data_IF_590859107586
#
_entry.id   IF_590859107586
#
_cell.length_a   1.000
_cell.length_b   1.000
_cell.length_c   1.000
_cell.angle_alpha   90.00
_cell.angle_beta   90.00
_cell.angle_gamma   90.00
#
_symmetry.space_group_name_H-M   'P 1'
#
loop_
_entity.id
_entity.type
_entity.pdbx_description
1 polymer ?
#
# COMPACT_ATOMS: atom_id res chain seq x y z
N UNK A 1 12.11 30.54 -9.94
CA UNK A 1 12.20 29.42 -10.01
C UNK A 1 13.45 28.95 -9.58
N UNK A 2 13.97 28.06 -8.08
CA UNK A 2 14.79 27.47 -7.30
C UNK A 2 15.06 26.18 -8.45
N UNK A 3 16.13 26.30 -9.81
CA UNK A 3 16.30 24.49 -10.35
C UNK A 3 16.54 23.97 -9.28
N UNK A 4 15.92 23.10 -8.71
CA UNK A 4 16.19 21.86 -7.68
C UNK A 4 16.83 20.90 -8.24
N UNK A 5 18.75 21.05 -8.08
CA UNK A 5 19.60 20.29 -9.06
C UNK A 5 19.85 18.90 -8.32
N UNK A 6 19.88 17.83 -8.69
CA UNK A 6 19.93 16.24 -7.86
C UNK A 6 21.55 16.25 -6.92
N UNK A 7 22.65 16.99 -7.50
CA UNK A 7 23.30 17.47 -7.07
C UNK A 7 24.18 16.37 -6.30
N UNK A 8 24.61 15.38 -7.24
CA UNK A 8 25.00 14.25 -6.72
C UNK A 8 26.49 14.51 -6.21
N UNK A 9 26.88 13.38 -4.98
CA UNK A 9 28.39 13.23 -4.20
C UNK A 9 28.82 12.01 -4.15
N UNK A 10 30.07 12.00 -3.64
CA UNK A 10 30.57 10.43 -2.80
C UNK A 10 29.98 10.05 -2.17
N UNK A 11 29.74 11.08 -0.89
CA UNK A 11 28.76 11.34 0.16
C UNK A 11 27.22 10.09 -0.22
N UNK A 12 26.55 10.51 -1.07
CA UNK A 12 25.67 9.82 -1.73
C UNK A 12 25.51 8.14 -1.61
N UNK A 13 26.54 7.96 -2.79
CA UNK A 13 26.98 6.47 -2.66
C UNK A 13 27.43 5.75 -1.38
N UNK A 14 28.21 6.54 -0.53
CA UNK A 14 28.84 6.04 0.49
C UNK A 14 27.47 5.84 1.49
N UNK A 15 26.53 6.37 1.61
CA UNK A 15 25.54 6.24 2.45
C UNK A 15 24.78 4.53 2.10
N UNK A 16 25.02 4.24 1.03
CA UNK A 16 24.45 2.80 0.65
C UNK A 16 25.22 1.68 0.63
N UNK A 17 26.38 1.63 1.28
CA UNK A 17 27.27 0.61 1.20
C UNK A 17 27.17 -0.33 2.13
N UNK A 18 27.19 -1.71 2.12
CA UNK A 18 26.81 -2.82 2.44
C UNK A 18 26.75 -2.89 4.16
N UNK A 19 27.79 -2.62 5.10
CA UNK A 19 28.25 -2.35 6.03
C UNK A 19 27.46 -1.21 6.54
N UNK A 20 26.73 -0.29 6.02
CA UNK A 20 25.59 0.89 6.53
C UNK A 20 24.52 0.24 6.35
N UNK A 21 23.92 0.00 5.60
CA UNK A 21 22.86 -0.47 5.40
C UNK A 21 22.31 -0.82 6.20
N UNK A 22 22.07 -1.48 7.72
CA UNK A 22 21.17 -1.05 8.33
C UNK A 22 21.85 -0.26 9.41
N UNK A 23 22.75 0.38 9.34
CA UNK A 23 22.53 1.74 10.46
C UNK A 23 21.59 2.63 10.48
N UNK A 24 21.57 3.30 11.29
CA UNK A 24 20.67 4.62 11.58
C UNK A 24 21.45 5.90 11.58
N UNK A 25 22.83 5.72 11.53
CA UNK A 25 23.44 6.40 11.72
C UNK A 25 23.38 7.40 10.46
N UNK A 26 23.32 6.47 9.16
CA UNK A 26 23.44 7.12 7.84
C UNK A 26 21.93 7.71 7.19
N UNK A 27 20.93 7.47 8.10
CA UNK A 27 19.45 7.73 7.50
C UNK A 27 19.53 9.34 7.48
N UNK A 28 20.05 10.05 7.75
CA UNK A 28 20.55 11.59 7.73
C UNK A 28 20.44 11.77 6.26
N UNK A 29 21.92 11.64 5.62
CA UNK A 29 22.22 11.40 4.91
C UNK A 29 21.66 11.07 3.10
N UNK A 30 21.05 9.39 3.55
CA UNK A 30 20.41 9.05 2.69
C UNK A 30 18.71 10.30 2.88
N UNK A 31 18.54 10.32 3.65
CA UNK A 31 17.24 11.27 3.55
C UNK A 31 17.40 12.83 2.64
N UNK A 32 18.76 13.39 2.33
CA UNK A 32 19.39 14.51 2.06
C UNK A 32 18.80 14.67 0.66
N UNK A 33 19.76 13.01 0.44
CA UNK A 33 19.76 12.91 -1.15
C UNK A 33 18.30 12.60 -1.97
N UNK A 34 17.38 11.95 -0.91
CA UNK A 34 15.78 11.73 -1.09
C UNK A 34 15.16 13.10 -1.11
N UNK A 35 15.35 14.33 -0.56
CA UNK A 35 14.91 14.96 -0.77
C UNK A 35 15.24 15.82 -2.42
N UNK A 36 16.40 16.01 -2.58
CA UNK A 36 16.87 16.88 -3.66
C UNK A 36 16.67 15.89 -4.35
N UNK A 37 16.44 14.37 -4.82
CA UNK A 37 16.18 13.39 -5.53
C UNK A 37 14.75 13.57 -6.26
N UNK A 38 13.64 13.92 -5.11
CA UNK A 38 12.57 14.50 -5.19
C UNK A 38 12.39 15.54 -5.44
N UNK A 39 12.89 16.33 -5.79
CA UNK A 39 12.98 17.80 -6.01
C UNK A 39 13.37 18.19 -7.07
N UNK A 40 14.22 17.32 -8.22
CA UNK A 40 14.63 17.24 -9.05
C UNK A 40 13.98 16.17 -9.93
N UNK A 41 13.11 15.25 -9.59
CA UNK A 41 12.45 14.80 -10.03
C UNK A 41 10.60 15.17 -10.47
N UNK A 42 10.31 15.98 -9.48
CA UNK A 42 9.29 16.73 -10.03
C UNK A 42 9.81 17.31 -11.69
N UNK A 43 10.55 18.50 -11.94
CA UNK A 43 11.23 18.56 -13.10
C UNK A 43 10.63 17.65 -14.28
N UNK A 44 11.30 16.74 -13.83
CA UNK A 44 11.09 15.30 -15.11
C UNK A 44 10.02 14.86 -14.89
N UNK A 45 9.14 15.10 -13.87
CA UNK A 45 7.37 14.53 -14.28
C UNK A 45 6.74 15.64 -15.44
N UNK A 46 7.49 17.18 -14.85
CA UNK A 46 6.90 18.20 -16.04
C UNK A 46 7.50 17.69 -17.52
N UNK A 47 8.66 17.50 -17.68
CA UNK A 47 9.04 17.35 -19.07
C UNK A 47 8.07 16.28 -19.63
N UNK A 48 8.05 14.51 -18.73
CA UNK A 48 6.98 13.47 -19.19
C UNK A 48 5.88 14.20 -19.60
N UNK A 49 5.24 15.01 -18.68
CA UNK A 49 4.15 15.81 -19.27
C UNK A 49 3.58 16.11 -20.22
N UNK A 50 4.64 17.11 -20.88
CA UNK A 50 4.91 17.57 -21.86
C UNK A 50 4.92 16.65 -23.02
N UNK A 51 5.05 15.28 -22.70
CA UNK A 51 5.04 14.25 -23.57
C UNK A 51 3.90 13.39 -23.63
N UNK A 52 2.40 14.28 -23.05
CA UNK A 52 1.17 13.52 -22.60
C UNK A 52 1.38 12.01 -21.86
N UNK A 53 2.75 12.21 -21.05
CA UNK A 53 2.76 11.11 -19.71
C UNK A 53 2.57 11.38 -18.38
N UNK A 54 1.53 11.41 -17.90
CA UNK A 54 1.10 11.92 -16.89
C UNK A 54 1.74 10.85 -15.68
N UNK A 55 2.69 11.59 -14.64
CA UNK A 55 3.18 10.62 -13.99
C UNK A 55 3.38 11.32 -12.52
N UNK A 56 2.74 10.73 -11.04
CA UNK A 56 3.33 10.44 -9.98
C UNK A 56 4.63 10.61 -9.53
N UNK A 57 5.08 10.82 -8.59
CA UNK A 57 6.37 10.96 -8.05
C UNK A 57 6.47 10.25 -6.57
N UNK A 58 7.41 9.53 -6.14
CA UNK A 58 7.44 8.63 -5.00
C UNK A 58 9.06 8.48 -4.83
N UNK A 59 9.11 8.10 -3.37
CA UNK A 59 10.64 7.23 -3.11
C UNK A 59 10.99 6.59 -2.00
N UNK A 60 11.63 5.70 -2.16
CA UNK A 60 12.02 4.54 -1.11
C UNK A 60 12.11 4.88 0.33
N UNK A 61 11.60 3.75 1.64
CA UNK A 61 12.00 4.75 2.76
C UNK A 61 13.72 4.70 3.02
N UNK A 62 13.87 5.41 3.28
CA UNK A 62 15.71 5.80 3.34
C UNK A 62 16.19 5.84 5.05
N UNK A 63 15.46 4.76 5.81
CA UNK A 63 15.48 4.19 6.84
C UNK A 63 15.35 2.84 7.16
N UNK A 64 16.14 2.34 7.62
CA UNK A 64 15.97 0.62 7.99
C UNK A 64 14.59 0.71 8.86
N UNK A 65 13.90 0.02 8.10
CA UNK A 65 12.07 -0.42 8.48
C UNK A 65 11.99 -1.97 8.47
N UNK A 66 11.00 -2.21 8.93
CA UNK A 66 10.35 -3.84 8.52
C UNK A 66 9.88 -3.76 7.43
N UNK A 67 9.42 -2.71 6.62
CA UNK A 67 9.27 -2.62 5.03
C UNK A 67 10.21 -3.00 4.40
N UNK A 68 11.46 -2.90 4.60
CA UNK A 68 12.49 -2.76 3.66
C UNK A 68 13.48 -3.84 4.60
N UNK A 69 12.93 -5.19 5.42
CA UNK A 69 13.67 -5.76 6.26
C UNK A 69 15.12 -5.21 7.25
N UNK A 70 14.75 -4.26 7.57
CA UNK A 70 15.64 -3.70 8.46
C UNK A 70 17.07 -3.00 7.68
N UNK A 71 17.00 -2.89 6.37
CA UNK A 71 18.23 -2.67 5.14
C UNK A 71 17.92 -1.55 4.21
N UNK A 72 18.69 -0.19 4.27
CA UNK A 72 18.85 -0.06 2.61
C UNK A 72 19.83 0.12 2.43
N UNK A 73 19.79 -0.78 1.46
CA UNK A 73 21.23 -0.81 -0.02
C UNK A 73 21.15 -0.01 -0.97
N UNK A 74 19.70 0.98 -1.06
CA UNK A 74 19.80 1.47 -2.05
C UNK A 74 18.56 2.36 -2.11
N UNK A 75 18.53 3.92 -2.63
CA UNK A 75 17.30 4.61 -2.98
C UNK A 75 16.92 5.24 -4.21
N UNK A 76 15.59 4.52 -4.18
CA UNK A 76 14.59 4.46 -5.77
C UNK A 76 13.77 5.99 -5.42
N UNK A 77 13.89 6.39 -6.65
CA UNK A 77 12.44 6.90 -6.53
C UNK A 77 12.19 6.72 -8.07
N UNK A 78 10.49 6.48 -8.01
CA UNK A 78 9.79 5.88 -8.89
C UNK A 78 8.35 7.01 -9.73
N UNK A 79 8.89 6.91 -10.32
CA UNK A 79 7.61 7.66 -11.70
C UNK A 79 6.52 6.72 -11.99
N UNK A 80 5.95 7.13 -11.55
CA UNK A 80 4.24 5.72 -12.20
C UNK A 80 3.10 6.27 -12.09
N UNK A 81 2.36 5.70 -12.74
CA UNK A 81 0.85 6.45 -13.23
C UNK A 81 0.28 7.32 -12.07
N UNK A 82 -0.45 7.85 -12.08
CA UNK A 82 -1.27 8.62 -11.70
C UNK A 82 -2.13 8.41 -10.86
N UNK A 83 -2.46 9.16 -9.59
CA UNK A 83 -3.29 8.79 -8.80
C UNK A 83 -4.82 8.20 -9.12
N UNK A 84 -5.38 9.09 -10.70
CA UNK A 84 -6.46 8.78 -11.03
C UNK A 84 -6.18 7.20 -12.14
N UNK A 85 -5.33 7.28 -12.91
CA UNK A 85 -4.73 5.84 -13.27
C UNK A 85 -4.63 4.52 -12.74
N UNK A 86 -4.19 4.84 -11.14
CA UNK A 86 -3.96 4.03 -10.41
C UNK A 86 -5.32 3.51 -9.60
N UNK A 87 -6.26 4.25 -9.18
CA UNK A 87 -7.74 4.41 -8.63
C UNK A 87 -8.74 3.20 -9.96
N UNK A 88 -8.55 3.69 -11.16
CA UNK A 88 -8.89 3.04 -12.33
C UNK A 88 -8.98 1.46 -12.30
N UNK A 89 -7.40 1.27 -11.74
CA UNK A 89 -6.65 -0.24 -12.10
C UNK A 89 -7.03 -1.21 -10.16
N UNK A 90 -7.39 -0.62 -9.06
CA UNK A 90 -7.27 -0.71 -7.90
C UNK A 90 -8.27 -1.94 -7.78
N UNK A 91 -9.31 -1.85 -8.69
CA UNK A 91 -10.28 -2.93 -8.57
C UNK A 91 -10.13 -4.39 -9.22
N UNK A 92 -9.20 -4.28 -10.25
CA UNK A 92 -8.71 -5.32 -10.76
C UNK A 92 -7.58 -5.94 -9.83
N UNK A 93 -6.33 -5.22 -9.09
CA UNK A 93 -5.71 -5.37 -8.55
C UNK A 93 -5.96 -6.15 -7.35
N UNK A 94 -6.98 -6.13 -6.73
CA UNK A 94 -7.37 -6.56 -5.52
C UNK A 94 -8.18 -7.35 -5.38
N UNK A 95 -8.67 -7.85 -6.57
CA UNK A 95 -9.42 -9.15 -6.76
C UNK A 95 -7.92 -10.57 -6.67
N UNK A 96 -7.38 -10.23 -7.22
CA UNK A 96 -6.20 -11.22 -7.49
C UNK A 96 -4.89 -11.45 -6.23
N UNK A 97 -5.23 -10.35 -5.86
CA UNK A 97 -4.46 -10.66 -4.42
C UNK A 97 -5.17 -10.53 -3.71
N UNK A 98 -4.85 -11.80 -2.71
CA UNK A 98 -5.43 -11.75 -1.35
C UNK A 98 -4.92 -11.37 -0.36
N UNK A 99 -5.69 -10.41 0.49
CA UNK A 99 -5.66 -10.14 1.81
C UNK A 99 -4.46 -10.50 2.54
N UNK A 100 -3.33 -11.65 2.69
CA UNK A 100 -2.34 -12.39 3.16
C UNK A 100 -1.36 -11.76 2.21
N UNK A 101 -1.47 -11.39 0.85
CA UNK A 101 -0.65 -11.27 -0.24
C UNK A 101 0.11 -10.03 -0.20
N UNK A 102 -0.73 -8.82 -0.07
CA UNK A 102 -1.32 -7.85 -0.05
C UNK A 102 0.01 -7.03 1.82
N UNK A 103 -0.54 -7.85 2.32
CA UNK A 103 -0.02 -8.01 4.07
C UNK A 103 1.52 -8.27 3.61
N UNK A 104 1.72 -9.21 2.66
CA UNK A 104 3.23 -9.39 2.71
C UNK A 104 4.39 -8.73 2.19
N UNK A 105 3.88 -8.45 0.40
CA UNK A 105 4.48 -7.89 -0.03
C UNK A 105 4.35 -6.25 0.00
N UNK A 106 5.29 -5.38 1.00
CA UNK A 106 5.20 -3.84 0.93
C UNK A 106 5.35 -2.84 0.61
N UNK A 107 5.56 -3.19 -0.85
CA UNK A 107 6.15 -2.41 -2.21
C UNK A 107 5.09 -2.31 -2.99
N UNK A 108 4.26 -0.99 -3.23
CA UNK A 108 2.92 -1.19 -3.90
C UNK A 108 3.61 -0.89 -5.37
N UNK A 109 5.12 -0.48 -5.36
CA UNK A 109 5.32 0.22 -6.89
C UNK A 109 5.78 -1.08 -7.57
N UNK A 110 5.89 -2.60 -7.21
CA UNK A 110 5.86 -3.88 -8.16
C UNK A 110 4.33 -4.50 -8.83
N UNK A 111 3.19 -3.59 -8.27
CA UNK A 111 1.60 -4.17 -8.93
C UNK A 111 1.61 -3.33 -10.26
N UNK A 112 2.99 -1.79 -11.19
CA UNK A 112 2.83 -1.33 -11.97
C UNK A 112 3.96 -1.62 -12.76
N UNK A 113 3.39 -1.38 -14.19
CA UNK A 113 5.02 -0.98 -14.29
C UNK A 113 5.12 0.15 -13.91
N UNK A 114 6.79 0.89 -14.11
CA UNK A 114 7.22 2.11 -13.51
C UNK A 114 8.33 2.64 -14.33
N UNK A 115 8.81 3.95 -13.87
CA UNK A 115 9.92 4.46 -14.55
C UNK A 115 10.66 4.66 -13.11
N UNK A 116 12.14 4.65 -13.20
CA UNK A 116 12.57 4.94 -11.82
C UNK A 116 14.25 5.60 -11.74
N UNK A 117 14.56 6.47 -11.14
CA UNK A 117 15.76 6.34 -10.48
C UNK A 117 16.20 5.63 -9.68
N UNK A 118 17.47 5.23 -9.44
CA UNK A 118 17.58 4.20 -8.61
C UNK A 118 18.98 4.60 -8.60
N UNK A 119 19.71 4.83 -7.20
CA UNK A 119 20.64 4.98 -6.72
C UNK A 119 21.51 4.23 -5.62
N UNK A 120 22.44 3.04 -5.96
CA UNK A 120 23.28 2.12 -4.95
C UNK A 120 24.66 2.60 -4.48
N UNK A 121 25.23 1.88 -3.56
CA UNK A 121 26.78 2.23 -3.24
C UNK A 121 27.66 2.18 -4.68
N UNK A 122 26.96 1.63 -5.71
CA UNK A 122 27.70 1.02 -7.07
C UNK A 122 27.98 2.18 -8.22
N UNK A 123 26.39 2.27 -8.24
CA UNK A 123 26.07 2.94 -9.72
C UNK A 123 24.86 3.76 -9.88
N UNK A 124 24.50 4.84 -10.03
CA UNK A 124 23.33 5.16 -10.63
C UNK A 124 22.74 4.79 -11.69
N UNK A 125 21.60 4.44 -11.66
CA UNK A 125 21.00 4.04 -12.90
C UNK A 125 19.37 4.66 -13.32
N UNK A 126 18.76 5.29 -14.29
CA UNK A 126 17.30 5.25 -14.59
C UNK A 126 17.27 4.09 -15.61
N UNK A 127 15.93 3.67 -15.47
CA UNK A 127 15.01 2.05 -15.66
C UNK A 127 13.81 2.72 -16.17
N UNK A 128 12.97 1.72 -16.68
CA UNK A 128 12.00 1.53 -16.59
C UNK A 128 11.74 -0.26 -16.50
N UNK A 129 11.15 -0.25 -15.67
CA UNK A 129 10.68 -2.31 -14.90
C UNK A 129 9.34 -2.51 -15.28
N UNK A 130 8.94 -3.56 -15.15
CA UNK A 130 7.36 -4.37 -15.50
C UNK A 130 8.09 -5.83 -14.74
N UNK A 131 7.60 -5.88 -13.22
CA UNK A 131 7.79 -6.85 -12.38
C UNK A 131 6.35 -8.22 -13.04
N UNK A 132 6.38 -9.07 -13.04
CA UNK A 132 5.23 -9.85 -13.24
C UNK A 132 3.96 -10.05 -12.04
N UNK A 133 4.12 -9.31 -11.20
CA UNK A 133 3.13 -9.22 -9.87
C UNK A 133 2.32 -7.78 -10.64
N UNK A 134 2.91 -6.65 -11.48
CA UNK A 134 2.05 -5.94 -12.09
C UNK A 134 1.26 -6.85 -13.28
N UNK A 135 0.26 -7.85 -12.61
CA UNK A 135 -0.17 -8.63 -13.74
C UNK A 135 -0.56 -7.73 -14.94
N UNK A 136 -1.73 -6.95 -14.67
CA UNK A 136 -2.26 -5.99 -15.74
C UNK A 136 -1.41 -5.10 -16.84
N UNK A 137 -0.58 -4.50 -16.57
CA UNK A 137 0.92 -4.56 -17.26
C UNK A 137 1.58 -5.84 -17.99
N UNK A 138 1.70 -6.80 -17.30
CA UNK A 138 2.13 -7.89 -17.59
C UNK A 138 1.46 -8.53 -18.98
N UNK A 139 0.17 -8.66 -18.54
CA UNK A 139 -0.63 -9.56 -19.23
C UNK A 139 -0.73 -8.70 -20.53
N UNK A 140 -1.14 -7.26 -20.38
CA UNK A 140 -1.12 -6.22 -21.55
C UNK A 140 0.19 -6.22 -22.61
N UNK A 141 1.54 -6.64 -21.89
CA UNK A 141 2.88 -6.27 -22.51
C UNK A 141 3.06 -7.92 -23.60
N UNK A 142 2.55 -9.00 -22.30
CA UNK A 142 2.13 -10.22 -23.53
C UNK A 142 1.81 -10.25 -24.22
N UNK A 143 0.60 -9.36 -24.58
CA UNK A 143 -0.87 -9.63 -25.49
C UNK A 143 -0.39 -8.33 -26.67
N UNK A 144 0.66 -7.65 -26.39
CA UNK A 144 1.06 -7.05 -27.51
C UNK A 144 2.23 -7.72 -28.40
N UNK A 145 3.16 -8.29 -27.69
CA UNK A 145 4.25 -9.30 -28.02
C UNK A 145 3.64 -10.44 -28.63
N UNK A 146 2.34 -10.87 -28.26
CA UNK A 146 1.83 -11.81 -29.51
C UNK A 146 1.06 -11.28 -30.77
N UNK A 147 0.71 -10.18 -30.77
CA UNK A 147 0.62 -9.42 -31.85
C UNK A 147 1.61 -9.28 -32.66
N UNK A 148 2.09 -9.17 -34.22
CA UNK A 148 3.20 -8.92 -34.91
C UNK A 148 3.63 -7.38 -34.80
N UNK A 149 2.54 -6.31 -35.24
CA UNK A 149 2.90 -5.12 -35.02
C UNK A 149 2.60 -4.48 -33.60
N UNK A 150 2.05 -4.96 -32.93
CA UNK A 150 2.62 -4.57 -31.60
C UNK A 150 4.37 -4.86 -30.71
N UNK A 151 4.34 -5.94 -31.33
CA UNK A 151 5.73 -6.40 -30.87
C UNK A 151 6.80 -5.48 -31.63
N UNK A 152 6.40 -5.46 -32.81
CA UNK A 152 7.47 -4.28 -33.75
C UNK A 152 7.29 -2.65 -33.18
N UNK A 153 6.62 -2.57 -32.76
CA UNK A 153 6.08 -1.13 -31.96
C UNK A 153 7.35 -1.29 -30.94
N UNK A 154 7.20 -2.30 -29.94
CA UNK A 154 8.11 -2.22 -29.02
C UNK A 154 9.55 -1.72 -29.22
N UNK A 155 9.61 -3.06 -30.35
CA UNK A 155 11.47 -3.27 -30.66
C UNK A 155 11.52 -2.08 -31.35
N UNK A 156 10.93 -1.05 -32.20
CA UNK A 156 11.38 0.34 -32.28
C UNK A 156 11.37 1.26 -31.78
N UNK A 157 10.27 1.36 -30.15
CA UNK A 157 10.32 2.28 -29.21
C UNK A 157 11.84 1.74 -28.23
N UNK A 158 12.49 0.60 -28.52
CA UNK A 158 13.64 -0.14 -27.56
C UNK A 158 14.97 0.62 -28.88
N UNK A 159 15.13 0.14 -30.00
CA UNK A 159 15.74 1.24 -30.97
C UNK A 159 15.85 2.28 -31.26
N UNK A 160 14.78 3.47 -30.74
CA UNK A 160 15.12 4.49 -30.74
C UNK A 160 15.67 5.31 -29.51
N UNK A 161 15.84 4.00 -28.36
CA UNK A 161 17.07 4.82 -27.37
C UNK A 161 18.30 4.77 -27.75
N UNK A 162 18.87 5.64 -27.10
CA UNK A 162 20.88 5.83 -26.76
C UNK A 162 21.05 4.38 -26.67
N UNK A 163 22.13 4.66 -27.02
CA UNK A 163 22.95 3.33 -27.64
C UNK A 163 23.46 2.64 -25.56
N UNK A 164 23.44 3.41 -25.30
CA UNK A 164 24.21 3.23 -24.03
C UNK A 164 22.96 2.74 -23.18
N UNK A 165 22.09 2.72 -23.76
CA UNK A 165 20.23 1.92 -22.59
C UNK A 165 20.94 0.18 -23.11
N UNK A 166 20.40 -0.76 -22.51
CA UNK A 166 20.77 -1.82 -22.16
C UNK A 166 19.12 -2.29 -21.74
N UNK A 167 18.71 -3.69 -22.16
CA UNK A 167 17.43 -4.23 -21.68
C UNK A 167 17.48 -5.96 -21.28
N UNK A 168 16.95 -6.34 -20.24
CA UNK A 168 16.67 -8.15 -20.03
C UNK A 168 15.85 -7.98 -18.70
N UNK A 169 16.46 -9.03 -17.57
CA UNK A 169 16.07 -9.08 -16.53
C UNK A 169 17.25 -8.42 -14.98
N UNK A 170 16.24 -7.80 -14.57
CA UNK A 170 16.60 -7.04 -13.38
C UNK A 170 17.30 -7.89 -12.60
N UNK A 171 18.58 -7.20 -11.90
CA UNK A 171 19.75 -7.59 -11.55
C UNK A 171 20.43 -8.93 -12.18
N UNK A 172 19.74 -9.09 -13.38
CA UNK A 172 20.67 -10.16 -14.39
C UNK A 172 22.11 -9.53 -15.27
N UNK A 173 22.60 -10.28 -15.85
CA UNK A 173 23.09 -9.72 -17.30
C UNK A 173 22.01 -8.95 -18.12
N UNK A 174 22.31 -8.08 -19.14
CA UNK A 174 21.19 -7.01 -19.81
C UNK A 174 22.51 -7.06 -21.11
N UNK A 175 21.27 -6.84 -22.54
CA UNK A 175 21.93 -7.06 -23.66
C UNK A 175 21.51 -5.34 -24.38
N UNK A 176 22.70 -4.78 -25.50
CA UNK A 176 22.15 -3.49 -25.72
C UNK A 176 21.18 -3.68 -26.46
N UNK A 177 19.95 -2.45 -26.08
CA UNK A 177 18.84 -2.57 -27.26
C UNK A 177 18.99 -2.62 -28.86
N UNK A 178 20.17 -2.37 -28.86
CA UNK A 178 20.33 -2.84 -30.47
C UNK A 178 19.91 -4.45 -30.91
N UNK A 179 20.09 -4.84 -29.71
CA UNK A 179 20.10 -6.55 -30.00
C UNK A 179 18.74 -6.67 -29.53
N UNK A 180 17.46 -6.13 -29.57
CA UNK A 180 16.34 -5.89 -29.60
C UNK A 180 15.61 -6.35 -30.77
N UNK A 181 14.76 -7.30 -30.22
CA UNK A 181 14.13 -8.62 -31.56
C UNK A 181 12.72 -8.93 -30.66
N UNK A 182 11.64 -8.93 -31.87
CA UNK A 182 10.32 -9.74 -31.21
C UNK A 182 10.15 -10.91 -31.00
N UNK A 183 11.17 -11.78 -30.98
CA UNK A 183 11.55 -13.12 -30.70
C UNK A 183 12.25 -12.87 -29.12
N UNK A 184 13.52 -11.79 -29.30
CA UNK A 184 14.31 -11.60 -27.61
C UNK A 184 13.00 -11.38 -26.62
N UNK A 185 12.13 -10.68 -26.89
CA UNK A 185 11.58 -9.99 -26.22
C UNK A 185 10.38 -10.63 -25.52
N UNK A 186 9.58 -12.13 -26.48
CA UNK A 186 9.18 -13.02 -26.31
C UNK A 186 9.64 -13.94 -25.21
N UNK A 187 10.61 -14.13 -25.74
CA UNK A 187 11.92 -15.36 -24.43
C UNK A 187 12.07 -14.79 -23.57
N UNK A 188 12.78 -12.99 -22.73
CA UNK A 188 12.03 -13.01 -21.90
C UNK A 188 10.89 -13.08 -21.23
N UNK A 189 10.04 -12.20 -22.01
CA UNK A 189 8.77 -12.50 -21.54
C UNK A 189 8.14 -13.33 -20.64
N UNK A 190 8.60 -14.55 -21.45
CA UNK A 190 8.25 -16.34 -20.64
C UNK A 190 9.40 -16.84 -19.37
N UNK A 191 10.14 -15.63 -19.13
CA UNK A 191 11.19 -16.03 -18.25
C UNK A 191 10.41 -15.15 -17.36
N UNK A 192 10.23 -14.23 -17.21
CA UNK A 192 10.24 -13.34 -15.71
C UNK A 192 9.10 -13.81 -14.37
N UNK A 193 7.98 -14.83 -15.23
CA UNK A 193 7.35 -15.14 -14.00
C UNK A 193 8.16 -16.21 -13.37
N UNK A 194 8.64 -17.51 -14.35
CA UNK A 194 9.28 -17.81 -13.54
C UNK A 194 10.68 -18.01 -12.60
N UNK A 195 11.29 -16.74 -12.99
CA UNK A 195 12.25 -16.24 -12.40
C UNK A 195 11.57 -15.29 -11.00
N UNK A 196 10.67 -14.83 -11.45
CA UNK A 196 9.94 -13.74 -10.30
C UNK A 196 10.88 -12.54 -10.25
N UNK A 197 11.55 -11.84 -11.72
CA UNK A 197 11.88 -10.78 -11.60
C UNK A 197 11.74 -9.87 -12.82
N UNK A 198 11.79 -9.06 -12.39
CA UNK A 198 11.38 -7.70 -13.61
C UNK A 198 11.80 -7.62 -14.99
N UNK A 199 11.52 -7.55 -15.79
CA UNK A 199 12.15 -6.89 -17.10
C UNK A 199 12.45 -5.39 -16.73
N UNK A 200 13.39 -5.16 -17.59
CA UNK A 200 14.34 -3.72 -17.24
C UNK A 200 14.97 -3.81 -18.44
N UNK A 201 14.72 -2.29 -18.82
CA UNK A 201 15.26 -1.32 -19.64
C UNK A 201 15.91 0.14 -18.64
N UNK A 202 16.76 0.36 -19.16
CA UNK A 202 17.81 1.46 -18.59
C UNK A 202 19.19 1.84 -19.15
N UNK A 203 19.51 2.66 -18.64
CA UNK A 203 21.14 3.11 -18.77
C UNK A 203 21.68 3.38 -17.12
N UNK A 204 22.52 2.64 -17.15
CA UNK A 204 23.20 2.86 -15.56
C UNK A 204 25.02 3.25 -15.84
N UNK A 205 25.37 4.26 -14.70
CA UNK A 205 26.41 4.73 -14.74
C UNK A 205 27.29 4.45 -13.45
N UNK A 206 28.37 3.93 -13.36
CA UNK A 206 29.23 3.64 -12.58
C UNK A 206 29.54 4.70 -11.63
N UNK A 207 29.80 4.43 -10.00
CA UNK A 207 30.32 5.54 -9.20
C UNK A 207 31.00 6.30 -9.93
N UNK A 208 32.56 5.79 -10.25
CA UNK A 208 33.72 6.06 -10.48
C UNK A 208 33.35 7.50 -11.92
N UNK A 209 32.56 6.85 -12.89
CA UNK A 209 32.11 7.76 -14.05
C UNK A 209 31.08 9.06 -13.35
N UNK A 210 30.26 8.17 -12.88
CA UNK A 210 29.35 9.52 -12.19
C UNK A 210 30.06 10.53 -11.17
N UNK A 211 30.86 10.26 -10.37
CA UNK A 211 31.42 11.19 -9.46
C UNK A 211 32.54 12.18 -10.46
N UNK A 212 33.30 11.64 -12.13
CA UNK A 212 33.84 12.25 -12.65
C UNK A 212 33.30 13.72 -13.13
N UNK A 213 31.81 13.54 -13.62
CA UNK A 213 31.13 13.84 -14.68
C UNK A 213 29.50 14.64 -13.95
N UNK A 214 30.01 14.65 -12.60
CA UNK A 214 28.71 15.46 -11.91
C UNK A 214 27.74 16.35 -12.55
N UNK A 215 28.71 17.32 -13.46
CA UNK A 215 28.05 18.70 -14.09
C UNK A 215 27.14 18.25 -14.66
N UNK A 216 27.34 17.28 -15.63
CA UNK A 216 26.53 16.82 -16.92
C UNK A 216 25.48 15.74 -16.92
N UNK A 217 25.39 14.72 -16.01
CA UNK A 217 25.43 13.83 -15.39
C UNK A 217 23.44 13.89 -15.12
N UNK A 218 23.45 14.88 -14.35
CA UNK A 218 21.90 15.38 -13.63
C UNK A 218 21.60 15.42 -14.98
N UNK A 219 21.46 16.56 -15.79
CA UNK A 219 20.88 16.77 -17.29
C UNK A 219 20.43 15.38 -18.24
N UNK A 220 21.90 14.84 -18.39
CA UNK A 220 21.86 13.19 -18.80
C UNK A 220 20.75 12.68 -18.70
N UNK A 221 20.69 12.17 -16.68
CA UNK A 221 19.47 11.15 -16.48
C UNK A 221 17.86 11.89 -16.53
N UNK A 222 17.91 13.36 -16.84
CA UNK A 222 16.54 13.63 -17.25
C UNK A 222 16.61 13.22 -18.51
N UNK A 223 17.04 13.97 -19.24
CA UNK A 223 17.00 13.07 -20.97
C UNK A 223 17.17 11.55 -21.22
N UNK A 224 17.26 10.87 -20.18
CA UNK A 224 16.87 9.42 -20.37
C UNK A 224 16.26 8.82 -19.74
N UNK A 225 15.48 9.54 -18.74
CA UNK A 225 14.22 9.44 -18.17
C UNK A 225 13.03 10.26 -19.08
N UNK A 226 13.23 10.65 -19.94
CA UNK A 226 12.15 11.43 -20.97
C UNK A 226 12.14 10.79 -22.26
N UNK A 227 13.37 9.83 -22.87
CA UNK A 227 13.82 8.75 -23.82
C UNK A 227 13.10 7.51 -22.91
N UNK A 228 13.03 7.45 -22.07
CA UNK A 228 12.10 5.98 -21.54
C UNK A 228 10.62 6.11 -21.65
N UNK A 229 9.84 7.44 -21.99
CA UNK A 229 8.55 7.77 -21.85
C UNK A 229 8.07 6.91 -22.24
N UNK A 230 7.89 6.68 -23.87
CA UNK A 230 7.32 6.31 -25.18
C UNK A 230 8.07 4.54 -24.80
N UNK A 231 8.82 4.54 -24.26
CA UNK A 231 9.12 2.77 -23.87
C UNK A 231 8.21 2.47 -22.72
N UNK A 232 8.30 3.06 -21.99
CA UNK A 232 6.96 3.17 -20.57
C UNK A 232 5.64 2.74 -21.08
N UNK A 233 5.20 3.87 -22.54
CA UNK A 233 3.88 3.69 -22.72
C UNK A 233 3.07 2.30 -23.35
N UNK A 234 4.47 1.67 -23.69
CA UNK A 234 4.00 0.27 -24.10
C UNK A 234 3.90 -0.60 -22.91
N UNK A 235 5.03 -0.37 -21.90
CA UNK A 235 4.83 -1.47 -20.94
C UNK A 235 3.71 -1.74 -20.27
N UNK A 236 3.25 -0.39 -19.85
CA UNK A 236 2.11 0.07 -19.14
C UNK A 236 0.73 -0.16 -19.78
N UNK A 237 -0.01 -0.71 -19.54
CA UNK A 237 -1.69 -0.95 -19.80
C UNK A 237 -2.32 0.12 -19.83
N UNK A 238 -2.89 1.02 -20.87
CA UNK A 238 -3.49 1.90 -21.04
C UNK A 238 -5.01 1.40 -21.16
N UNK A 239 -6.41 2.19 -21.42
CA UNK A 239 -7.27 1.65 -21.44
C UNK A 239 -7.50 2.36 -22.91
N UNK A 240 -7.48 3.05 -23.51
CA UNK A 240 -7.45 3.50 -25.41
C UNK A 240 -6.48 2.19 -25.71
N UNK A 241 -5.61 1.50 -25.36
CA UNK A 241 -4.58 0.59 -26.03
C UNK A 241 -4.97 -0.90 -25.75
N UNK A 242 -6.00 -1.28 -25.56
CA UNK A 242 -6.35 -2.97 -24.72
C UNK A 242 -6.41 -3.64 -25.24
N UNK A 243 -5.20 -4.48 -26.26
CA UNK A 243 -4.93 -5.24 -26.71
C UNK A 243 -5.03 -6.58 -26.27
N UNK A 244 -5.67 -7.00 -24.68
CA UNK A 244 -4.85 -7.46 -23.68
C UNK A 244 -7.28 -7.99 -23.22
N UNK A 245 -8.05 -7.22 -23.64
CA UNK A 245 -9.23 -7.16 -23.75
C UNK A 245 -9.72 -7.00 -22.02
N UNK A 246 -8.79 -6.61 -21.09
CA UNK A 246 -8.62 -6.08 -19.92
C UNK A 246 -9.74 -4.92 -19.91
N UNK A 247 -9.68 -4.31 -20.48
CA UNK A 247 -11.02 -3.12 -20.43
C UNK A 247 -12.16 -3.40 -20.25
N UNK A 248 -12.43 -3.90 -21.18
CA UNK A 248 -13.84 -4.76 -20.69
C UNK A 248 -14.51 -5.55 -19.22
N UNK A 249 -13.27 -6.56 -19.11
CA UNK A 249 -13.23 -7.16 -17.78
C UNK A 249 -13.48 -6.32 -16.91
N UNK A 250 -12.62 -4.81 -16.77
CA UNK A 250 -13.00 -3.62 -15.90
C UNK A 250 -14.10 -3.00 -15.91
N UNK A 251 -14.79 -2.74 -17.07
CA UNK A 251 -16.04 -2.29 -16.94
C UNK A 251 -17.39 -3.42 -16.55
N UNK A 252 -17.35 -4.76 -17.03
CA UNK A 252 -17.98 -5.50 -16.15
C UNK A 252 -17.90 -5.23 -14.89
N UNK A 253 -16.99 -5.82 -13.95
CA UNK A 253 -16.42 -5.63 -12.92
C UNK A 253 -16.91 -4.46 -12.28
N UNK A 254 -16.45 -2.98 -12.39
CA UNK A 254 -17.14 -1.60 -11.98
C UNK A 254 -18.54 -2.16 -12.01
N UNK A 255 -19.22 -2.89 -13.31
CA UNK A 255 -21.06 -2.29 -12.81
C UNK A 255 -20.99 -3.35 -12.24
N UNK A 256 -20.46 -4.95 -11.65
CA UNK A 256 -20.97 -5.87 -10.71
C UNK A 256 -20.63 -5.30 -9.30
N UNK A 257 -19.95 -4.32 -9.14
CA UNK A 257 -19.61 -4.26 -7.78
C UNK A 257 -20.43 -2.60 -7.10
N UNK A 258 -20.84 -1.57 -8.68
CA UNK A 258 -21.48 -0.82 -8.30
C UNK A 258 -22.93 -1.73 -7.90
N UNK A 259 -23.67 -2.66 -8.64
CA UNK A 259 -24.53 -3.39 -8.49
C UNK A 259 -24.91 -4.02 -6.60
N UNK A 260 -23.72 -4.52 -6.60
CA UNK A 260 -23.45 -5.51 -5.19
C UNK A 260 -23.30 -4.28 -4.20
N UNK A 261 -23.10 -2.94 -4.51
CA UNK A 261 -22.62 -2.13 -3.35
C UNK A 261 -24.06 -1.21 -3.32
N UNK A 262 -25.33 -1.05 -4.34
CA UNK A 262 -26.74 -1.34 -4.62
C UNK A 262 -27.27 -2.14 -3.49
N UNK A 263 -26.98 -3.07 -3.55
CA UNK A 263 -27.87 -4.45 -3.10
C UNK A 263 -27.53 -3.99 -1.41
N UNK A 264 -26.86 -3.75 -0.83
CA UNK A 264 -25.85 -3.80 0.37
C UNK A 264 -26.71 -2.53 0.78
N UNK A 265 -26.74 -1.34 0.64
CA UNK A 265 -27.23 -0.37 0.88
C UNK A 265 -28.76 -0.02 1.07
N UNK A 266 -29.09 -0.79 -0.07
CA UNK A 266 -30.96 -1.41 0.01
C UNK A 266 -31.22 -2.42 1.15
N UNK A 267 -30.28 -3.21 1.45
CA UNK A 267 -30.93 -4.46 2.31
C UNK A 267 -30.54 -3.57 3.42
N UNK A 268 -29.46 -2.67 4.23
CA UNK A 268 -29.14 -2.24 5.16
C UNK A 268 -30.15 -1.22 5.46
N UNK A 269 -30.47 -0.23 4.79
CA UNK A 269 -31.69 0.70 4.41
C UNK A 269 -33.10 -0.35 5.05
N UNK A 270 -33.73 -1.63 4.02
CA UNK A 270 -34.61 -2.31 4.73
C UNK A 270 -34.48 -2.80 6.21
N UNK A 271 -33.33 -2.99 6.76
CA UNK A 271 -33.24 -3.21 8.16
C UNK A 271 -33.12 -2.06 8.97
N UNK A 272 -32.81 -1.28 8.34
CA UNK A 272 -33.12 0.03 9.66
C UNK A 272 -34.69 0.36 9.67
N UNK A 273 -35.21 0.64 8.31
CA UNK A 273 -36.66 0.53 8.20
C UNK A 273 -37.64 -0.26 9.03
N UNK A 274 -36.97 -1.99 8.98
CA UNK A 274 -37.53 -2.80 10.08
C UNK A 274 -37.54 -2.56 11.55
N UNK A 275 -36.48 -2.12 11.67
CA UNK A 275 -35.42 -1.81 13.46
C UNK A 275 -36.19 -1.02 13.47
N UNK A 276 -36.47 0.41 12.85
CA UNK A 276 -37.37 1.73 13.11
C UNK A 276 -38.85 1.00 13.50
N UNK A 277 -39.22 0.18 12.64
CA UNK A 277 -40.99 -0.57 12.58
C UNK A 277 -40.87 -1.09 13.99
N UNK A 278 -39.96 -1.93 14.33
CA UNK A 278 -39.64 -2.73 15.79
C UNK A 278 -39.81 -1.76 16.94
N UNK A 279 -38.88 -0.48 17.06
CA UNK A 279 -38.94 0.38 17.67
C UNK A 279 -40.36 0.96 17.98
N UNK A 280 -41.13 1.40 17.29
CA UNK A 280 -41.90 1.99 17.03
C UNK A 280 -43.24 1.00 17.52
N UNK A 281 -43.87 0.08 17.16
CA UNK A 281 -44.75 -1.09 17.90
C UNK A 281 -44.17 -1.33 19.14
N UNK A 282 -42.89 -1.60 19.58
CA UNK A 282 -42.33 -1.14 21.02
C UNK A 282 -42.54 -0.06 21.90
N UNK A 283 -42.45 1.07 21.29
CA UNK A 283 -43.22 2.05 21.73
C UNK A 283 -44.46 2.38 22.43
N UNK A 284 -45.30 1.93 21.04
CA UNK A 284 -46.73 1.89 21.35
C UNK A 284 -47.35 0.74 22.63
N UNK A 285 -46.39 -0.69 22.36
CA UNK A 285 -47.04 -1.11 23.31
C UNK A 285 -46.17 -1.12 24.87
N UNK A 286 -45.49 -0.32 24.74
CA UNK A 286 -45.45 0.71 26.17
C UNK A 286 -46.23 1.30 26.96
N UNK A 287 -46.96 2.40 25.22
CA UNK A 287 -47.66 3.16 25.56
C UNK A 287 -48.98 2.66 26.32
N UNK A 288 -49.52 1.39 25.43
CA UNK A 288 -50.59 0.64 25.83
C UNK A 288 -50.79 -0.03 27.17
N UNK A 289 -49.39 -0.49 27.83
CA UNK A 289 -48.77 -1.15 29.10
C UNK A 289 -49.24 -0.21 29.83
N UNK A 290 -49.01 1.13 29.66
CA UNK A 290 -49.06 2.47 30.35
C UNK A 290 -50.53 3.05 30.85
N UNK A 291 -51.18 3.40 29.53
CA UNK A 291 -53.08 3.26 29.60
C UNK A 291 -53.56 1.85 30.80
N UNK A 292 -53.21 1.05 30.45
CA UNK A 292 -54.09 -0.10 30.85
C UNK A 292 -53.46 -0.45 32.32
N UNK A 293 -52.65 0.28 32.68
CA UNK A 293 -52.25 0.18 34.25
C UNK A 293 -52.28 1.64 34.77
N UNK A 294 -52.75 2.63 33.94
CA UNK A 294 -53.44 4.10 34.98
C UNK A 294 -55.36 3.70 34.53
N UNK A 295 -55.87 2.81 33.56
CA UNK A 295 -57.05 2.23 33.89
C UNK A 295 -57.43 1.32 34.81
N UNK A 296 -56.30 0.74 35.12
CA UNK A 296 -56.41 -0.17 36.55
C UNK A 296 -56.66 0.66 37.92
N UNK A 297 -55.33 1.17 37.42
CA UNK A 297 -55.19 2.10 38.78
C UNK A 297 -56.43 3.07 39.44
N UNK A 298 -57.19 4.01 38.10
CA UNK A 298 -58.18 4.44 38.15
C UNK A 298 -59.47 3.66 38.62
N UNK A 299 -59.44 2.42 38.47
CA UNK A 299 -60.69 1.57 38.73
C UNK A 299 -60.84 0.96 40.15
N UNK A 300 -59.49 1.26 40.42
CA UNK A 300 -59.30 0.79 41.92
C UNK A 300 -59.36 1.98 42.53
N UNK A 301 -60.61 2.45 43.77
CA UNK A 301 -61.29 3.22 44.04
C UNK A 301 -60.26 3.68 45.13
N UNK A 302 -59.47 4.53 44.85
CA UNK A 302 -58.43 5.00 45.57
C UNK A 302 -59.27 5.37 46.77
N UNK A 303 -58.64 4.54 47.83
CA UNK A 303 -59.37 4.47 49.32
C UNK A 303 -59.23 6.04 49.79
N UNK A 304 -60.91 6.92 49.86
CA UNK A 304 -60.71 7.71 50.15
C UNK A 304 -60.54 8.30 51.76
N UNK A 305 -60.55 9.39 52.02
CA UNK A 305 -60.36 9.45 53.59
C UNK A 305 -61.44 9.01 54.27
N UNK A 306 -62.50 8.70 53.78
CA UNK A 306 -63.63 7.61 54.84
C UNK A 306 -62.85 6.69 55.00
N UNK A 307 -62.08 5.47 54.16
CA UNK A 307 -61.89 3.89 54.17
C UNK A 307 -60.64 4.06 55.11
N UNK A 308 -59.79 5.02 55.46
CA UNK A 308 -58.45 4.84 56.44
C UNK A 308 -58.60 4.89 57.95
N UNK A 309 -60.41 5.35 58.64
CA UNK A 309 -60.45 5.37 59.94
C UNK A 309 -61.14 4.14 60.16
N UNK A 310 -61.59 3.17 59.40
CA UNK A 310 -62.11 1.96 60.16
C UNK A 310 -61.15 0.98 61.36
N UNK A 311 -61.84 0.87 62.59
CA UNK A 311 -61.35 1.04 63.65
C UNK A 311 -61.23 -0.89 63.94
N UNK A 312 -60.11 -1.62 64.33
CA UNK A 312 -59.62 -2.56 64.12
C UNK A 312 -60.63 -3.79 65.21
N UNK A 313 -60.79 -5.08 64.63
CA UNK A 313 -61.23 -6.34 65.40
C UNK A 313 -60.14 -7.61 64.99
N UNK A 314 -60.19 -8.55 65.93
CA UNK A 314 -58.87 -9.13 66.26
C UNK A 314 -58.98 -10.48 65.40
N UNK A 315 -57.67 -11.29 65.25
CA UNK A 315 -56.84 -12.29 65.17
C UNK A 315 -58.15 -13.40 64.85
N UNK A 316 -57.14 -14.35 63.84
CA UNK A 316 -57.26 -16.02 63.53
C UNK A 316 -56.24 -16.41 62.60
N UNK A 317 -55.83 -17.76 62.59
CA UNK A 317 -54.63 -18.34 62.67
C UNK A 317 -55.05 -18.93 61.11
N UNK A 318 -54.25 -19.32 60.22
CA UNK A 318 -53.91 -20.51 59.54
C UNK A 318 -54.66 -20.79 58.35
N UNK A 319 -53.49 -20.61 57.21
CA UNK A 319 -53.26 -21.20 56.15
C UNK A 319 -52.30 -21.41 55.33
N UNK A 320 -51.22 -22.35 55.26
CA UNK A 320 -50.12 -22.55 54.77
C UNK A 320 -50.80 -22.56 52.92
N UNK A 321 -49.90 -22.18 51.72
CA UNK A 321 -50.01 -22.53 50.37
C UNK A 321 -47.90 -23.18 49.98
N UNK A 322 -47.92 -23.78 49.56
CA UNK A 322 -46.95 -24.24 48.82
C UNK A 322 -45.92 -23.25 47.67
N UNK A 323 -44.56 -23.56 47.49
CA UNK A 323 -43.59 -22.59 46.37
C UNK A 323 -44.39 -22.83 44.90
N UNK A 324 -43.95 -21.58 44.60
CA UNK A 324 -44.04 -21.96 43.01
C UNK A 324 -42.89 -20.69 42.55
N UNK A 325 -41.30 -21.87 41.92
CA UNK A 325 -40.80 -21.20 41.52
C UNK A 325 -40.88 -20.64 40.28
N UNK A 326 -39.95 -18.97 40.23
CA UNK A 326 -40.07 -18.51 39.41
C UNK A 326 -38.88 -17.41 39.40
N UNK A 327 -37.88 -17.84 39.16
CA UNK A 327 -36.27 -17.65 39.03
C UNK A 327 -36.08 -16.03 38.12
N UNK A 328 -35.89 -15.30 39.37
CA UNK A 328 -35.38 -13.57 38.59
C UNK A 328 -34.70 -14.27 37.69
N UNK A 329 -34.00 -13.37 36.58
CA UNK A 329 -32.64 -13.33 35.73
C UNK A 329 -32.26 -12.47 36.21
N UNK A 330 -31.17 -13.19 37.12
CA UNK A 330 -30.31 -12.11 37.70
C UNK A 330 -29.47 -11.59 36.15
N UNK A 331 -29.15 -10.20 36.41
CA UNK A 331 -28.18 -9.52 35.20
C UNK A 331 -26.64 -9.87 35.34
N UNK A 332 -26.42 -9.92 34.11
CA UNK A 332 -24.93 -10.96 34.09
C UNK A 332 -23.87 -9.75 34.80
N UNK A 333 -23.36 -9.94 36.11
CA UNK A 333 -22.47 -8.97 36.64
C UNK A 333 -21.68 -8.71 35.27
N UNK A 334 -21.08 -7.44 35.62
CA UNK A 334 -19.98 -6.80 35.02
C UNK A 334 -18.67 -7.59 35.86
N UNK A 335 -17.82 -7.98 34.70
CA UNK A 335 -16.38 -8.29 35.01
C UNK A 335 -15.80 -7.01 35.12
N UNK A 336 -15.40 -7.28 36.67
CA UNK A 336 -13.69 -6.15 36.94
C UNK A 336 -12.86 -6.55 36.37
N UNK A 337 -12.84 -5.05 35.45
CA UNK A 337 -11.22 -5.26 34.68
C UNK A 337 -10.07 -5.41 36.22
N UNK A 338 -9.33 -6.59 36.27
CA UNK A 338 -8.26 -6.45 37.18
C UNK A 338 -7.01 -6.60 36.33
N UNK A 339 -6.32 -5.24 36.00
CA UNK A 339 -5.96 -4.94 35.49
C UNK A 339 -4.49 -4.86 36.89
N UNK A 340 -3.74 -6.14 36.98
CA UNK A 340 -2.55 -5.97 37.59
C UNK A 340 -1.39 -6.16 37.15
N UNK A 341 -1.09 -4.89 36.02
CA UNK A 341 -0.03 -5.14 35.27
C UNK A 341 1.43 -4.06 36.10
N UNK A 342 1.64 -4.67 37.16
CA UNK A 342 3.26 -4.11 37.71
C UNK A 342 3.85 -4.51 36.73
N UNK A 343 4.49 -3.67 35.75
CA UNK A 343 5.88 -3.67 35.45
C UNK A 343 6.87 -4.39 36.29
N UNK A 344 7.74 -5.81 35.49
CA UNK A 344 8.66 -6.39 36.42
C UNK A 344 10.00 -5.44 35.86
N UNK A 345 10.92 -4.96 37.09
CA UNK A 345 11.89 -4.53 36.67
C UNK A 345 12.75 -5.52 35.87
N UNK A 346 13.68 -4.68 34.74
CA UNK A 346 14.39 -4.96 34.06
C UNK A 346 15.69 -5.54 34.69
N UNK A 347 16.06 -6.48 34.37
CA UNK A 347 17.73 -7.32 34.54
C UNK A 347 17.94 -6.58 33.95
N UNK A 348 19.59 -6.03 34.96
CA UNK A 348 20.69 -5.53 33.79
C UNK A 348 21.21 -6.15 33.22
N UNK A 349 21.30 -5.95 32.02
CA UNK A 349 22.16 -6.54 31.01
C UNK A 349 24.02 -6.18 31.54
N UNK A 350 25.01 -7.51 31.26
CA UNK A 350 26.18 -7.27 32.14
C UNK A 350 27.06 -6.12 30.61
N UNK A 351 27.67 -4.88 31.14
CA UNK A 351 28.43 -4.48 30.64
C UNK A 351 29.58 -5.22 29.97
N UNK A 352 30.17 -5.00 28.41
CA UNK A 352 30.91 -5.51 27.58
C UNK A 352 31.83 -4.84 28.14
N UNK A 353 33.40 -6.13 28.45
CA UNK A 353 34.63 -5.34 28.96
C UNK A 353 35.21 -4.67 27.56
N UNK A 354 35.94 -3.36 28.16
CA UNK A 354 36.99 -3.14 27.42
C UNK A 354 38.04 -3.91 26.76
N UNK A 355 38.58 -3.55 25.20
CA UNK A 355 39.47 -4.13 24.46
C UNK A 355 40.67 -3.63 24.88
N UNK A 356 41.96 -4.88 25.05
CA UNK A 356 42.97 -4.23 25.42
C UNK A 356 43.74 -3.44 24.35
N UNK A 357 44.35 -2.47 24.75
CA UNK A 357 45.68 -1.15 24.36
C UNK A 357 46.68 -1.99 23.28
N UNK A 358 46.20 -2.16 22.05
CA UNK A 358 47.28 -2.46 21.16
C UNK A 358 48.79 -1.47 21.44
N UNK A 359 49.65 -2.38 21.77
CA UNK A 359 50.95 -1.46 21.72
C UNK A 359 51.73 -0.81 20.46
N UNK A 360 52.51 0.39 20.53
CA UNK A 360 52.56 0.85 19.34
C UNK A 360 53.96 -0.10 18.85
N UNK A 361 54.17 -0.77 17.69
CA UNK A 361 55.73 -1.03 17.53
C UNK A 361 56.10 -0.26 16.83
N UNK A 362 56.97 0.65 17.53
CA UNK A 362 58.03 1.38 16.33
C UNK A 362 58.83 0.40 15.33
N UNK A 363 59.67 0.65 14.50
CA UNK A 363 60.56 0.29 13.60
C UNK A 363 60.85 1.63 12.83
N UNK A 364 62.07 1.15 13.16
CA UNK A 364 63.10 2.11 12.50
C UNK A 364 63.63 2.81 11.37
#
# INVERSE_FOLDING_TARGET
MSSHSLELTAGDFDAYLPERASSNAFSRPRLEFKQRALGWARQVVDRLQALDIPMDVHASDEHPSVRNGHRVDCQWVFFWRSLEQRQALDALLDQRAGIAETLRDPSPYYRHAFLALRLDSEKIEVCAQLHPDAWVDFEAFRARLADEQGAETIVNALLALPEQFQFGISGRATEPVTAASADTLRELADRLRPEGAAFWVGWSVTRGVAIEHLEILVEQLEDALAALGPVYQHLAWRKDDDSSGLGHTLESMRTELSEAAARRTESERKEQEQSERLRQEQTERSRERTRERVEYDTSRARPTLATLFKPAGPAASGAEPEPADHAVPVPPAALPHGRDDAPRPRDKTPRPAKPPRQQEAVAP
#
